data_IF_817693250770
#
_entry.id   IF_817693250770
#
_cell.length_a   1.000
_cell.length_b   1.000
_cell.length_c   1.000
_cell.angle_alpha   90.00
_cell.angle_beta   90.00
_cell.angle_gamma   90.00
#
_symmetry.space_group_name_H-M   'P 1'
#
loop_
_entity.id
_entity.type
_entity.pdbx_description
1 polymer ?
#
# COMPACT_ATOMS: atom_id res chain seq x y z
N UNK A 1 8.50 23.93 0.74
CA UNK A 1 7.38 22.85 -0.25
C UNK A 1 6.30 22.06 0.40
N UNK A 2 5.04 21.94 0.11
CA UNK A 2 3.97 20.63 0.51
C UNK A 2 4.59 19.52 0.27
N UNK A 3 5.25 18.61 -0.30
CA UNK A 3 5.62 17.64 -0.60
C UNK A 3 7.20 17.43 -0.41
N UNK A 4 7.23 16.26 0.92
CA UNK A 4 8.52 16.14 1.98
C UNK A 4 9.89 15.82 0.83
N UNK A 5 10.72 15.75 1.26
CA UNK A 5 11.69 14.95 0.52
C UNK A 5 11.55 13.63 0.44
N UNK A 6 12.05 12.69 -0.73
CA UNK A 6 11.99 11.39 -1.01
C UNK A 6 10.62 10.79 -0.99
N UNK A 7 9.74 11.48 -1.30
CA UNK A 7 8.17 11.42 -1.65
C UNK A 7 7.99 11.57 -3.26
N UNK A 8 7.61 11.01 -3.76
CA UNK A 8 7.20 10.42 -5.75
C UNK A 8 5.77 10.70 -5.15
N UNK A 9 4.56 11.95 -5.88
CA UNK A 9 3.36 12.21 -6.46
C UNK A 9 3.17 11.65 -7.62
N UNK A 10 1.90 10.71 -7.53
CA UNK A 10 1.20 10.02 -9.04
C UNK A 10 -0.14 10.28 -8.85
N UNK A 11 -0.57 10.92 -10.52
CA UNK A 11 -2.20 10.86 -10.42
C UNK A 11 -2.79 9.59 -10.18
N UNK A 12 -3.67 9.60 -9.77
CA UNK A 12 -4.19 7.96 -10.15
C UNK A 12 -4.92 8.17 -11.27
N UNK A 13 -4.74 6.93 -11.45
CA UNK A 13 -5.16 6.23 -13.26
C UNK A 13 -6.90 6.18 -13.19
N UNK A 14 -7.69 6.79 -14.22
CA UNK A 14 -9.25 6.87 -14.45
C UNK A 14 -9.15 5.25 -14.08
N UNK A 15 -11.10 5.07 -13.63
CA UNK A 15 -11.60 3.79 -13.21
C UNK A 15 -11.66 3.47 -11.96
N UNK A 16 -12.28 1.91 -11.63
CA UNK A 16 -12.32 1.73 -10.21
C UNK A 16 -10.97 1.69 -9.08
N UNK A 17 -12.01 1.33 -8.14
CA UNK A 17 -10.65 0.77 -7.03
C UNK A 17 -9.60 0.61 -6.78
N UNK A 18 -10.38 -0.88 -7.51
CA UNK A 18 -9.54 -2.36 -8.22
C UNK A 18 -8.26 -1.70 -8.75
N UNK A 19 -8.85 -1.30 -10.07
CA UNK A 19 -8.23 -0.76 -11.21
C UNK A 19 -6.98 0.68 -10.81
N UNK A 20 -7.53 1.65 -10.17
CA UNK A 20 -6.29 2.30 -9.29
C UNK A 20 -5.45 1.69 -8.35
N UNK A 21 -5.65 1.03 -7.81
CA UNK A 21 -4.81 0.19 -6.62
C UNK A 21 -3.92 -0.65 -7.29
N UNK A 22 -4.31 -1.62 -8.65
CA UNK A 22 -3.33 -2.25 -9.59
C UNK A 22 -2.81 -0.98 -10.10
N UNK A 23 -2.92 -0.39 -10.85
CA UNK A 23 -2.45 0.58 -11.17
C UNK A 23 -1.00 1.76 -10.24
N UNK A 24 -1.55 1.56 -9.14
CA UNK A 24 -0.60 2.10 -8.41
C UNK A 24 0.60 1.16 -7.89
N UNK A 25 0.22 -0.11 -7.28
CA UNK A 25 1.30 -1.11 -7.32
C UNK A 25 2.27 -1.36 -8.71
N UNK A 26 1.74 -0.84 -9.93
CA UNK A 26 2.62 -0.84 -11.34
C UNK A 26 3.45 0.26 -11.11
N UNK A 27 3.46 0.93 -10.00
CA UNK A 27 4.44 2.28 -10.05
C UNK A 27 5.33 1.88 -9.15
N UNK A 28 5.04 0.52 -8.33
CA UNK A 28 6.19 0.31 -7.26
C UNK A 28 7.19 -0.41 -8.44
N UNK A 29 8.75 -0.46 -7.50
CA UNK A 29 9.82 -1.12 -8.01
C UNK A 29 9.98 -2.11 -7.73
N UNK A 30 11.11 -3.16 -7.67
CA UNK A 30 11.26 -4.52 -7.33
C UNK A 30 11.02 -4.49 -5.71
N UNK A 31 10.63 -5.86 -5.12
CA UNK A 31 10.36 -5.99 -3.91
C UNK A 31 9.05 -5.75 -3.21
N UNK A 32 8.71 -5.76 -2.42
CA UNK A 32 7.37 -5.54 -1.76
C UNK A 32 6.76 -4.15 -1.23
N UNK A 33 5.74 -4.18 -1.67
CA UNK A 33 4.92 -2.93 -1.87
C UNK A 33 3.47 -3.08 -0.52
N UNK A 34 3.52 -2.20 0.11
CA UNK A 34 2.42 -1.89 0.37
C UNK A 34 1.09 -0.42 0.60
N UNK A 35 -0.15 -0.98 -0.13
CA UNK A 35 -0.72 0.37 0.01
C UNK A 35 -1.40 0.90 1.03
N UNK A 36 -1.39 1.47 1.64
CA UNK A 36 -1.98 2.54 2.94
C UNK A 36 -2.97 3.73 2.51
N UNK A 37 -4.38 2.78 3.48
CA UNK A 37 -5.43 4.11 3.03
C UNK A 37 -5.30 5.58 3.38
N UNK A 38 -6.16 6.27 3.21
CA UNK A 38 -6.26 7.57 3.65
C UNK A 38 -6.36 7.90 5.61
N UNK A 39 -7.31 7.19 5.39
CA UNK A 39 -7.78 7.00 6.85
C UNK A 39 -7.59 6.03 7.83
N UNK A 40 -6.31 5.68 8.40
CA UNK A 40 -5.92 4.84 9.42
C UNK A 40 -4.81 5.29 10.46
N UNK A 41 -5.39 6.20 11.15
CA UNK A 41 -5.62 6.53 12.57
C UNK A 41 -4.92 5.65 13.41
N UNK A 42 -5.17 4.84 13.47
CA UNK A 42 -4.29 3.45 14.04
C UNK A 42 -3.17 2.66 13.85
N UNK A 43 -2.66 3.21 12.53
CA UNK A 43 -1.80 3.34 12.13
C UNK A 43 0.05 3.26 12.93
N UNK A 44 0.63 2.61 13.19
CA UNK A 44 1.94 2.72 14.03
C UNK A 44 2.72 1.97 13.13
N UNK A 45 3.91 2.70 13.50
CA UNK A 45 5.66 1.27 13.07
C UNK A 45 5.82 0.21 12.97
N UNK A 46 5.36 -0.63 14.60
CA UNK A 46 5.26 -1.95 14.48
C UNK A 46 4.09 -2.76 14.15
N UNK A 47 3.04 -1.78 13.62
CA UNK A 47 2.08 -3.03 12.20
C UNK A 47 2.82 -3.26 11.30
N UNK A 48 3.72 -2.34 11.05
CA UNK A 48 4.52 -2.43 9.70
C UNK A 48 5.83 -3.43 9.40
N UNK A 49 6.34 -4.07 11.05
CA UNK A 49 7.57 -4.00 11.33
C UNK A 49 8.05 -5.46 10.50
N UNK A 50 7.02 -6.10 10.58
CA UNK A 50 7.64 -7.59 9.74
C UNK A 50 6.99 -7.36 8.11
N UNK A 51 6.19 -6.59 7.60
CA UNK A 51 5.84 -5.99 6.21
C UNK A 51 6.76 -6.65 5.90
N UNK A 52 6.78 -7.97 4.44
CA UNK A 52 8.04 -7.53 3.72
C UNK A 52 9.55 -8.54 4.42
N UNK A 53 9.00 -9.13 5.58
CA UNK A 53 10.59 -9.64 6.32
C UNK A 53 9.87 -10.83 6.35
N UNK A 54 8.72 -11.12 6.94
CA UNK A 54 7.96 -12.25 7.22
C UNK A 54 8.03 -13.69 6.25
N UNK A 55 8.30 -13.54 5.27
CA UNK A 55 8.22 -14.52 4.02
C UNK A 55 6.86 -14.59 3.75
N UNK A 56 5.92 -13.65 3.91
CA UNK A 56 4.63 -13.65 3.59
C UNK A 56 4.29 -13.31 2.05
N UNK A 57 3.88 -13.56 1.03
CA UNK A 57 3.34 -13.79 -0.48
C UNK A 57 2.63 -12.01 -0.26
N UNK A 58 1.15 -12.08 0.27
CA UNK A 58 0.50 -10.49 0.53
C UNK A 58 0.46 -10.21 2.11
N UNK A 59 0.14 -9.64 2.83
CA UNK A 59 -0.67 -8.37 3.97
C UNK A 59 -1.92 -8.03 3.35
N UNK A 60 -2.61 -7.86 4.66
CA UNK A 60 -4.03 -7.49 4.45
C UNK A 60 -4.19 -6.46 5.92
N UNK A 61 -4.67 -5.35 6.19
CA UNK A 61 -5.15 -4.69 6.93
C UNK A 61 -6.78 -4.51 7.22
N UNK A 62 -7.07 -5.15 7.78
CA UNK A 62 -8.46 -5.35 7.74
C UNK A 62 -9.07 -3.97 8.76
N UNK A 63 -9.93 -3.26 8.22
CA UNK A 63 -10.61 -2.09 8.91
C UNK A 63 -12.06 -2.46 9.46
N UNK A 64 -12.57 -1.76 10.68
CA UNK A 64 -13.51 -1.96 11.51
C UNK A 64 -14.95 -2.50 10.45
N UNK A 65 -15.29 -1.73 9.63
CA UNK A 65 -16.29 -0.80 8.49
C UNK A 65 -16.33 -2.46 7.41
N UNK A 66 -15.80 -3.11 7.60
CA UNK A 66 -15.49 -4.52 7.11
C UNK A 66 -14.65 -4.09 5.64
N UNK A 67 -14.06 -3.17 5.40
CA UNK A 67 -13.47 -3.10 4.39
C UNK A 67 -11.86 -2.78 4.88
N UNK A 68 -10.42 -2.68 4.24
CA UNK A 68 -9.21 -2.97 4.38
C UNK A 68 -8.54 -1.29 4.43
N UNK A 69 -7.75 -0.85 5.77
CA UNK A 69 -6.77 -0.18 5.38
C UNK A 69 -5.75 -0.05 5.00
N UNK A 70 -4.99 -1.62 5.08
CA UNK A 70 -3.95 -1.58 4.17
C UNK A 70 -4.34 -3.05 3.49
N UNK A 71 -3.27 -3.15 2.05
CA UNK A 71 -3.17 -3.62 1.59
C UNK A 71 -1.71 -4.23 0.74
N UNK A 72 -0.76 -5.50 0.72
CA UNK A 72 0.54 -5.38 0.66
C UNK A 72 0.54 -6.95 -0.40
N UNK A 73 1.89 -6.72 -1.36
CA UNK A 73 1.75 -7.87 -2.29
C UNK A 73 3.92 -8.04 -1.65
N UNK A 74 4.16 -9.13 -2.14
CA UNK A 74 5.64 -9.46 -1.95
C UNK A 74 6.21 -9.17 -3.36
N UNK A 75 5.58 -9.45 -4.43
CA UNK A 75 5.94 -9.36 -6.18
C UNK A 75 5.10 -8.51 -6.50
N UNK A 76 4.64 -6.81 -6.98
CA UNK A 76 4.17 -6.85 -7.50
C UNK A 76 3.58 -6.25 -9.12
N UNK A 77 4.80 -6.75 -9.23
CA UNK A 77 5.04 -7.18 -10.57
C UNK A 77 5.22 -8.70 -11.71
N UNK A 78 4.61 -9.23 -10.35
CA UNK A 78 4.46 -11.12 -10.94
C UNK A 78 2.74 -10.86 -11.33
#
# INVERSE_FOLDING_TARGET
>A
PWLPAGFDVAAQSSGGLDERIAAAFGLCGRGPALLVGMDTPQLTAELLHDVGRDGHDAWFGPAADGGFWALGVAEPAR
#
